data_IF_750232432567
#
_entry.id   IF_750232432567
#
_cell.length_a   1.000
_cell.length_b   1.000
_cell.length_c   1.000
_cell.angle_alpha   90.00
_cell.angle_beta   90.00
_cell.angle_gamma   90.00
#
_symmetry.space_group_name_H-M   'P 1'
#
loop_
_entity.id
_entity.type
_entity.pdbx_description
1 polymer ?
#
# COMPACT_ATOMS: atom_id res chain seq x y z
N UNK A 1 -6.23 15.91 8.50
CA UNK A 1 -5.59 14.35 8.78
C UNK A 1 -6.34 13.70 9.27
N UNK A 2 -7.00 11.91 8.73
CA UNK A 2 -7.75 11.63 9.26
C UNK A 2 -7.51 10.17 9.34
N UNK A 3 -7.49 9.15 10.32
CA UNK A 3 -7.63 7.81 10.46
C UNK A 3 -8.13 6.84 9.78
N UNK A 4 -8.10 6.15 9.27
CA UNK A 4 -8.93 4.81 9.05
C UNK A 4 -8.55 3.55 9.37
N UNK A 5 -9.60 3.01 9.96
CA UNK A 5 -9.44 2.49 10.71
C UNK A 5 -9.88 0.86 10.29
N UNK A 6 -8.87 -0.22 9.94
CA UNK A 6 -8.76 -1.54 9.78
C UNK A 6 -10.11 -2.50 9.81
N UNK A 7 -10.90 -1.85 10.95
CA UNK A 7 -12.62 -2.58 11.01
C UNK A 7 -13.19 -2.16 9.95
N UNK A 8 -13.05 -0.96 9.78
CA UNK A 8 -14.24 -0.20 8.78
C UNK A 8 -13.74 0.02 6.72
N UNK A 9 -12.78 -0.96 6.68
CA UNK A 9 -12.10 -1.46 5.60
C UNK A 9 -13.39 -1.67 4.89
N UNK A 10 -13.43 -1.55 3.64
CA UNK A 10 -14.67 -2.31 2.84
C UNK A 10 -13.56 -3.28 1.89
N UNK A 11 -14.26 -4.90 2.70
CA UNK A 11 -14.03 -5.91 1.98
C UNK A 11 -14.50 -6.29 0.77
N UNK A 12 -13.84 -6.65 -0.60
CA UNK A 12 -14.84 -6.99 -2.00
C UNK A 12 -14.00 -8.33 -2.14
N UNK A 13 -15.09 -9.37 -2.50
CA UNK A 13 -14.32 -10.21 -3.02
C UNK A 13 -13.95 -10.65 -5.03
N UNK A 14 -13.09 -10.66 -5.45
CA UNK A 14 -13.23 -11.18 -6.58
C UNK A 14 -13.99 -12.05 -7.03
N UNK A 15 -14.30 -11.46 -8.82
CA UNK A 15 -15.17 -12.08 -9.21
C UNK A 15 -15.43 -13.35 -9.80
N UNK A 16 -13.47 -14.27 -9.75
CA UNK A 16 -13.32 -14.78 -10.42
C UNK A 16 -13.29 -16.26 -8.72
N UNK A 17 -13.61 -15.49 -7.84
CA UNK A 17 -13.39 -16.33 -6.10
C UNK A 17 -11.47 -16.14 -6.59
N UNK A 18 -10.87 -15.77 -6.65
CA UNK A 18 -9.10 -15.73 -6.41
C UNK A 18 -8.90 -14.86 -5.63
N UNK A 19 -9.38 -14.84 -4.84
CA UNK A 19 -8.66 -13.46 -3.57
C UNK A 19 -10.04 -12.39 -3.45
N UNK A 20 -9.58 -11.46 -2.08
CA UNK A 20 -10.66 -10.27 -1.83
C UNK A 20 -9.50 -9.22 -2.03
N UNK A 21 -10.22 -7.90 -2.52
CA UNK A 21 -9.36 -6.76 -1.73
C UNK A 21 -10.28 -5.65 -0.85
N UNK A 22 -9.44 -5.53 0.05
CA UNK A 22 -9.49 -4.59 0.87
C UNK A 22 -9.49 -3.29 0.83
N UNK A 23 -10.28 -2.19 0.14
CA UNK A 23 -9.90 -0.88 0.00
C UNK A 23 -9.63 -0.07 1.11
N UNK A 24 -8.46 0.58 1.37
CA UNK A 24 -7.98 1.53 2.01
C UNK A 24 -8.18 2.75 2.16
N UNK A 25 -8.45 3.07 0.75
CA UNK A 25 -8.57 4.78 0.55
C UNK A 25 -8.15 4.59 -1.04
N UNK A 26 -9.39 5.85 -1.89
CA UNK A 26 -8.81 6.20 -3.37
C UNK A 26 -9.07 7.19 -3.55
N UNK A 27 -8.42 8.05 -4.10
CA UNK A 27 -9.26 9.46 -4.73
C UNK A 27 -8.91 9.73 -6.24
N UNK A 28 -10.06 10.63 -6.75
CA UNK A 28 -11.51 11.00 -5.52
C UNK A 28 -11.87 10.29 -4.98
N UNK A 29 -12.59 10.66 -3.87
CA UNK A 29 -13.50 9.43 -2.97
C UNK A 29 -15.28 9.06 -3.95
N UNK A 30 -14.83 7.30 -3.81
CA UNK A 30 -15.54 6.63 -4.25
C UNK A 30 -15.19 6.39 -5.63
N UNK A 31 -14.13 6.78 -6.42
CA UNK A 31 -13.85 6.65 -7.94
C UNK A 31 -13.49 5.36 -8.12
N UNK A 32 -14.11 4.72 -9.11
CA UNK A 32 -14.13 3.14 -9.61
C UNK A 32 -12.54 3.15 -10.31
N UNK A 33 -12.67 1.51 -10.49
CA UNK A 33 -11.13 1.05 -11.21
C UNK A 33 -10.88 1.70 -12.48
N UNK A 34 -11.78 2.46 -13.15
CA UNK A 34 -11.63 3.03 -14.15
C UNK A 34 -11.28 4.86 -13.79
N UNK A 35 -11.74 5.35 -12.70
CA UNK A 35 -11.51 6.85 -12.75
C UNK A 35 -10.27 7.42 -11.74
N UNK A 36 -9.98 6.35 -10.94
CA UNK A 36 -9.46 6.73 -9.63
C UNK A 36 -8.02 7.55 -10.10
N UNK A 37 -7.52 8.52 -9.60
CA UNK A 37 -5.93 9.45 -9.77
C UNK A 37 -4.82 8.72 -8.75
N UNK A 38 -5.22 7.93 -7.90
CA UNK A 38 -4.47 7.22 -7.07
C UNK A 38 -5.54 5.82 -6.02
N UNK A 39 -4.88 4.97 -5.73
CA UNK A 39 -6.02 3.83 -4.85
C UNK A 39 -4.88 3.14 -4.15
N UNK A 40 -5.18 2.79 -2.93
CA UNK A 40 -4.39 2.10 -1.59
C UNK A 40 -5.47 1.54 -1.62
N UNK A 41 -4.69 -0.25 -1.30
CA UNK A 41 -5.56 -1.28 -1.15
C UNK A 41 -4.67 -2.38 -0.74
N UNK A 42 -5.41 -3.37 0.23
CA UNK A 42 -4.89 -4.44 0.39
C UNK A 42 -5.38 -6.14 -0.17
N UNK A 43 -4.70 -6.75 -0.99
CA UNK A 43 -5.17 -7.86 -1.80
C UNK A 43 -4.96 -9.05 -1.47
N UNK A 44 -5.68 -9.77 -0.64
CA UNK A 44 -6.18 -11.32 -0.34
C UNK A 44 -5.57 -11.98 -2.07
N UNK A 45 -4.59 -12.93 -1.98
CA UNK A 45 -4.64 -13.77 -3.05
C UNK A 45 -4.72 -15.33 -2.88
N UNK A 46 -5.63 -15.78 -3.68
CA UNK A 46 -5.69 -17.28 -2.99
C UNK A 46 -5.11 -18.14 -3.80
N UNK A 47 -4.80 -17.68 -5.10
CA UNK A 47 -3.66 -19.09 -5.89
C UNK A 47 -2.96 -18.18 -6.98
N UNK A 48 -2.33 -18.70 -7.53
CA UNK A 48 -1.02 -18.00 -8.48
C UNK A 48 -2.07 -17.79 -9.87
N UNK A 49 -1.92 -17.04 -10.52
CA UNK A 49 -2.47 -16.81 -11.22
C UNK A 49 -2.30 -15.34 -12.32
N UNK A 50 -2.87 -14.49 -13.47
CA UNK A 50 -2.50 -13.31 -14.10
C UNK A 50 -3.26 -12.44 -13.16
N UNK A 51 -2.57 -10.76 -12.85
CA UNK A 51 -3.01 -10.03 -12.87
C UNK A 51 -4.01 -9.33 -13.61
N UNK A 52 -4.82 -8.14 -12.71
CA UNK A 52 -5.48 -7.32 -13.78
C UNK A 52 -5.10 -6.36 -14.57
N UNK A 53 -5.04 -6.27 -15.49
CA UNK A 53 -3.80 -5.25 -16.03
C UNK A 53 -4.80 -3.19 -15.87
N UNK A 54 -3.93 -2.49 -16.16
CA UNK A 54 -4.32 -0.93 -15.97
C UNK A 54 -3.71 -0.30 -17.16
N UNK A 55 -4.29 -0.14 -17.95
CA UNK A 55 -3.58 1.08 -19.10
C UNK A 55 -3.46 2.38 -18.15
N UNK A 56 -2.46 3.00 -18.38
CA UNK A 56 -1.51 4.21 -17.65
C UNK A 56 -1.62 4.16 -16.22
N UNK A 57 -1.57 2.57 -15.73
CA UNK A 57 -1.11 3.11 -13.94
C UNK A 57 0.09 2.17 -13.62
N UNK A 58 0.58 3.20 -12.53
CA UNK A 58 1.71 2.49 -11.97
C UNK A 58 1.27 2.01 -10.85
N UNK A 59 2.15 0.83 -10.97
CA UNK A 59 1.55 0.08 -9.12
C UNK A 59 2.97 -0.06 -8.53
N UNK A 60 2.97 0.06 -7.13
CA UNK A 60 4.06 -0.72 -6.17
C UNK A 60 3.12 -1.68 -5.64
N UNK A 61 4.04 -3.10 -5.17
CA UNK A 61 3.56 -4.19 -4.47
C UNK A 61 4.29 -4.32 -3.34
N UNK A 62 3.87 -4.17 -2.07
CA UNK A 62 4.52 -5.11 -0.85
C UNK A 62 3.70 -6.09 -0.52
N UNK A 63 4.48 -7.17 -0.47
CA UNK A 63 4.27 -8.31 0.32
C UNK A 63 3.96 -8.18 2.32
N UNK A 64 2.60 -8.32 2.51
CA UNK A 64 2.20 -8.02 4.46
C UNK A 64 2.41 -9.40 4.96
N UNK A 65 1.85 -10.59 4.15
CA UNK A 65 1.91 -11.71 4.80
C UNK A 65 1.92 -12.94 4.27
N UNK A 66 2.31 -13.83 4.42
CA UNK A 66 2.35 -15.41 3.64
C UNK A 66 3.83 -15.37 3.09
N UNK A 67 4.58 -16.23 2.98
CA UNK A 67 5.73 -17.15 2.29
C UNK A 67 5.83 -16.10 0.76
N UNK A 68 5.47 -15.60 0.55
CA UNK A 68 5.71 -14.59 -0.99
C UNK A 68 4.84 -15.07 -2.30
N UNK A 69 5.32 -14.32 -3.18
CA UNK A 69 5.19 -14.31 -4.42
C UNK A 69 6.53 -14.28 -5.51
N UNK A 70 6.29 -15.11 -6.41
CA UNK A 70 6.90 -14.67 -7.79
C UNK A 70 5.98 -13.96 -8.80
N UNK A 71 6.70 -12.55 -9.26
CA UNK A 71 6.27 -11.80 -9.96
C UNK A 71 6.64 -12.18 -11.23
N UNK A 72 6.40 -12.23 -12.49
CA UNK A 72 6.45 -12.01 -13.78
C UNK A 72 5.72 -11.16 -14.63
N UNK A 73 6.75 -9.84 -14.96
CA UNK A 73 6.17 -8.64 -15.34
C UNK A 73 6.90 -8.56 -16.58
N UNK A 74 6.28 -8.64 -17.63
CA UNK A 74 6.73 -8.41 -19.16
C UNK A 74 7.55 -7.93 -19.32
N UNK A 75 8.86 -8.25 -20.16
CA UNK A 75 10.43 -7.34 -20.46
C UNK A 75 10.51 -6.96 -18.87
N UNK A 76 10.40 -7.49 -17.64
CA UNK A 76 11.51 -6.97 -16.70
C UNK A 76 11.80 -8.97 -16.01
N UNK A 77 13.23 -9.44 -15.25
CA UNK A 77 13.23 -10.09 -14.81
C UNK A 77 12.54 -10.33 -14.00
N UNK A 78 11.87 -11.74 -13.40
CA UNK A 78 11.69 -12.19 -12.37
C UNK A 78 11.67 -11.65 -10.91
N UNK A 79 10.98 -11.52 -10.25
CA UNK A 79 10.73 -10.76 -8.78
C UNK A 79 10.05 -11.53 -8.12
N UNK A 80 11.26 -12.21 -7.00
CA UNK A 80 11.04 -12.80 -5.41
C UNK A 80 10.58 -11.81 -4.91
N UNK A 81 9.23 -12.06 -4.15
CA UNK A 81 8.77 -10.79 -3.34
C UNK A 81 8.53 -11.35 -1.96
N UNK A 82 8.33 -11.13 -0.72
CA UNK A 82 8.32 -11.45 0.39
C UNK A 82 7.86 -10.66 1.58
N UNK A 83 7.78 -10.45 2.42
CA UNK A 83 7.09 -10.37 3.95
C UNK A 83 8.59 -8.95 3.75
N UNK A 84 9.88 -9.64 3.87
CA UNK A 84 10.70 -8.01 4.09
C UNK A 84 11.53 -7.80 2.98
N UNK A 85 10.89 -8.12 1.63
CA UNK A 85 11.58 -7.37 0.55
C UNK A 85 10.92 -6.09 0.25
N UNK A 86 11.95 -5.25 -0.37
CA UNK A 86 11.59 -3.80 -0.29
C UNK A 86 10.25 -3.89 -1.67
N UNK A 87 9.49 -2.56 -1.68
CA UNK A 87 8.36 -2.40 -2.15
C UNK A 87 9.01 -2.23 -3.72
N UNK A 88 7.76 -3.05 -4.47
CA UNK A 88 8.57 -3.53 -5.68
C UNK A 88 7.27 -2.78 -7.06
N UNK A 89 8.15 -1.54 -7.58
CA UNK A 89 7.43 -1.04 -8.62
C UNK A 89 7.22 -1.72 -9.73
N UNK A 90 6.02 -1.23 -10.62
CA UNK A 90 5.90 -1.84 -12.04
C UNK A 90 4.64 -0.86 -12.68
N UNK A 91 4.91 -1.36 -14.04
CA UNK A 91 3.97 -0.65 -14.87
C UNK A 91 2.59 -1.79 -14.87
N UNK A 92 0.91 -1.31 -14.63
CA UNK A 92 0.27 -2.19 -13.96
C UNK A 92 -0.70 -2.44 -15.58
N UNK A 93 0.15 -1.77 -16.65
CA UNK A 93 -0.29 -2.06 -18.19
C UNK A 93 0.29 -2.95 -18.71
N UNK A 94 1.49 -3.85 -17.95
CA UNK A 94 2.22 -4.44 -18.68
C UNK A 94 1.32 -6.63 -18.28
N UNK A 95 1.52 -7.15 -19.14
CA UNK A 95 1.20 -8.03 -18.65
C UNK A 95 1.95 -8.81 -17.42
N UNK A 96 1.35 -9.17 -16.25
CA UNK A 96 1.98 -9.67 -15.09
C UNK A 96 1.67 -10.84 -14.99
N UNK A 97 2.26 -11.98 -14.07
CA UNK A 97 1.16 -12.62 -13.28
C UNK A 97 1.93 -13.33 -12.12
N UNK A 98 1.28 -14.06 -11.21
CA UNK A 98 1.80 -14.01 -10.02
C UNK A 98 1.95 -15.63 -9.64
N UNK A 99 2.98 -16.29 -8.82
CA UNK A 99 3.49 -17.60 -9.14
C UNK A 99 3.37 -17.67 -7.00
N UNK A 100 2.47 -18.24 -6.32
CA UNK A 100 3.02 -18.18 -4.91
C UNK A 100 3.61 -19.13 -4.56
N UNK A 101 4.74 -19.07 -3.49
CA UNK A 101 5.57 -19.36 -3.48
C UNK A 101 5.30 -21.02 -2.54
N UNK A 102 4.34 -20.87 -1.24
CA UNK A 102 3.70 -21.73 -0.76
C UNK A 102 2.80 -20.51 0.09
N UNK A 103 1.56 -21.31 -0.47
CA UNK A 103 -0.08 -21.21 -0.29
C UNK A 103 -0.62 -19.19 -0.24
N UNK A 104 -1.39 -19.13 0.56
CA UNK A 104 -1.52 -17.51 -0.29
C UNK A 104 -1.00 -16.83 0.85
N UNK A 105 -1.38 -15.82 0.29
CA UNK A 105 -0.60 -13.81 0.81
C UNK A 105 -1.64 -12.97 1.22
N UNK A 106 -0.97 -11.90 1.59
CA UNK A 106 -1.95 -10.33 1.26
C UNK A 106 -0.53 -9.26 1.13
N UNK A 107 -0.99 -8.83 0.31
CA UNK A 107 -0.11 -7.36 -0.62
C UNK A 107 -0.79 -6.07 -0.06
N UNK A 108 -0.14 -4.94 -0.22
CA UNK A 108 -0.46 -3.62 0.14
C UNK A 108 -0.26 -3.37 -1.39
N UNK A 109 -1.36 -2.78 -2.18
CA UNK A 109 -1.26 -2.32 -3.58
C UNK A 109 -1.14 -0.73 -3.74
N UNK A 110 -0.29 0.02 -4.17
CA UNK A 110 -0.65 1.48 -4.34
C UNK A 110 -0.64 1.79 -5.71
N UNK A 111 -1.82 2.56 -6.34
CA UNK A 111 -1.63 2.77 -7.75
C UNK A 111 -1.96 3.87 -7.72
N UNK A 112 -1.64 4.39 -8.85
CA UNK A 112 -1.11 5.88 -9.56
C UNK A 112 -1.46 6.44 -10.98
N UNK A 113 -2.08 6.97 -11.43
CA UNK A 113 -2.20 7.72 -12.73
C UNK A 113 -1.31 8.05 -13.48
N UNK A 114 -0.31 7.24 -14.08
CA UNK A 114 0.52 7.95 -14.71
C UNK A 114 0.43 9.24 -15.62
N UNK A 115 1.56 9.99 -14.98
CA UNK A 115 1.06 11.42 -15.78
C UNK A 115 0.11 12.79 -15.11
N UNK A 116 -0.61 12.26 -14.30
CA UNK A 116 -1.00 12.89 -13.09
C UNK A 116 -0.56 12.92 -11.78
N UNK A 117 -0.70 11.74 -11.05
CA UNK A 117 0.15 11.19 -9.91
C UNK A 117 1.71 10.90 -10.06
N UNK A 118 2.51 11.07 -9.35
CA UNK A 118 3.28 10.20 -9.02
C UNK A 118 3.21 9.64 -7.15
N UNK A 119 4.00 8.37 -6.82
CA UNK A 119 3.86 7.30 -5.66
C UNK A 119 5.07 7.33 -5.19
N UNK A 120 5.33 6.87 -3.63
CA UNK A 120 6.52 6.43 -3.05
C UNK A 120 6.11 5.87 -2.28
N UNK A 121 6.80 4.53 -2.04
CA UNK A 121 6.22 3.40 -0.85
C UNK A 121 7.71 3.38 -0.17
N UNK A 122 7.90 3.19 0.98
CA UNK A 122 8.76 2.83 2.00
C UNK A 122 8.43 2.26 3.21
N UNK A 123 9.14 1.05 3.48
CA UNK A 123 8.85 0.24 4.11
C UNK A 123 9.66 0.15 5.77
N UNK A 124 9.60 0.98 6.54
CA UNK A 124 9.84 1.14 7.74
C UNK A 124 9.78 0.32 9.10
N UNK A 125 10.76 -0.07 9.16
CA UNK A 125 11.10 -0.91 11.07
C UNK A 125 11.23 0.10 11.74
N UNK A 126 10.30 0.06 12.33
CA UNK A 126 10.60 1.33 13.92
C UNK A 126 10.52 0.76 15.09
N UNK A 127 11.64 0.78 15.79
CA UNK A 127 12.12 0.15 17.23
C UNK A 127 12.40 1.36 17.95
N UNK A 128 12.65 2.73 17.67
CA UNK A 128 12.97 3.79 18.57
C UNK A 128 12.59 4.90 17.98
N UNK A 129 11.46 6.18 18.09
CA UNK A 129 11.43 6.92 17.60
C UNK A 129 12.10 7.43 16.43
N UNK A 130 11.45 7.87 15.22
CA UNK A 130 11.60 8.28 13.96
C UNK A 130 10.90 9.65 13.59
N UNK A 131 11.63 10.30 12.67
CA UNK A 131 10.11 11.22 12.26
C UNK A 131 10.46 11.41 10.69
N UNK A 132 8.98 11.02 10.51
CA UNK A 132 8.62 10.71 8.83
C UNK A 132 8.13 12.02 8.07
N UNK A 133 8.96 12.18 7.36
CA UNK A 133 8.79 13.78 6.42
C UNK A 133 7.67 13.17 5.52
N UNK A 134 6.40 14.20 5.39
CA UNK A 134 5.43 14.04 4.40
C UNK A 134 5.60 14.82 2.93
N UNK A 135 4.92 14.36 2.35
CA UNK A 135 4.77 15.36 0.79
C UNK A 135 3.86 16.85 0.40
N UNK A 136 4.14 17.30 -0.14
CA UNK A 136 2.93 18.33 -0.55
C UNK A 136 2.23 17.40 -1.80
N UNK A 137 0.81 16.52 -1.03
CA UNK A 137 -0.13 15.68 -1.66
C UNK A 137 -0.78 15.15 -0.81
N UNK A 138 -0.86 13.84 -1.00
CA UNK A 138 -1.55 12.64 -0.03
C UNK A 138 -0.15 12.16 0.61
N UNK A 139 -0.45 11.73 2.01
CA UNK A 139 0.68 11.10 2.78
C UNK A 139 -0.20 9.52 3.69
N UNK A 140 -0.11 8.43 3.32
CA UNK A 140 -0.57 7.61 3.76
C UNK A 140 0.74 6.85 4.94
N UNK A 141 0.20 6.14 6.03
CA UNK A 141 1.02 6.02 7.03
C UNK A 141 0.30 4.60 7.41
N UNK A 142 0.46 3.36 6.56
CA UNK A 142 0.01 2.10 7.19
C UNK A 142 0.72 1.77 8.69
N UNK A 143 0.04 1.14 9.58
CA UNK A 143 0.45 0.47 10.42
C UNK A 143 0.30 -1.03 10.25
N UNK A 144 1.76 -1.87 9.66
CA UNK A 144 0.99 -3.14 9.28
C UNK A 144 1.32 -3.89 10.34
N UNK A 145 2.51 -4.02 11.36
CA UNK A 145 2.68 -4.70 12.65
C UNK A 145 3.13 -3.46 13.68
N UNK A 146 2.50 -4.19 15.06
CA UNK A 146 2.83 -3.66 15.79
C UNK A 146 1.91 -2.51 16.56
N UNK A 147 2.41 -1.49 17.22
CA UNK A 147 1.83 0.09 17.48
C UNK A 147 2.42 1.04 17.39
N UNK A 148 1.65 2.14 16.43
CA UNK A 148 2.78 3.71 15.92
C UNK A 148 1.65 4.62 16.98
N UNK A 149 2.52 5.38 17.83
CA UNK A 149 2.04 6.61 18.57
C UNK A 149 2.96 7.89 17.67
N UNK A 150 2.00 8.77 17.33
CA UNK A 150 2.02 10.06 16.75
C UNK A 150 1.59 11.13 18.17
N UNK A 151 2.50 11.93 18.85
CA UNK A 151 1.99 12.28 19.86
C UNK A 151 1.59 13.78 19.73
N UNK A 152 1.79 13.91 18.60
CA UNK A 152 1.32 15.60 18.01
C UNK A 152 -0.39 15.44 17.99
N UNK A 153 -0.61 16.74 18.28
CA UNK A 153 -1.82 17.20 17.93
C UNK A 153 -2.98 16.27 18.71
N UNK A 154 -2.99 15.42 19.05
CA UNK A 154 -4.15 14.58 19.84
C UNK A 154 -3.78 12.98 20.68
N UNK A 155 -2.36 12.63 20.11
CA UNK A 155 -1.71 11.32 20.73
C UNK A 155 -2.38 10.27 19.61
N UNK A 156 -2.79 10.02 18.14
CA UNK A 156 -3.07 9.69 17.64
C UNK A 156 -2.02 8.27 17.85
N UNK A 157 -2.96 7.16 17.74
CA UNK A 157 -2.48 5.44 18.03
C UNK A 157 -2.89 4.83 16.97
N UNK A 158 -1.98 4.27 16.16
CA UNK A 158 -2.46 2.82 14.68
C UNK A 158 -2.10 1.75 15.75
N UNK A 159 -3.19 0.99 15.38
CA UNK A 159 -3.01 -0.73 15.72
C UNK A 159 -2.77 -0.76 14.13
N UNK A 160 -2.80 -3.17 14.15
CA UNK A 160 -2.01 -3.48 13.27
C UNK A 160 -3.16 -3.15 11.75
N UNK A 161 -2.96 -2.54 10.79
CA UNK A 161 -3.55 -2.32 9.54
C UNK A 161 -4.31 -1.56 9.56
N UNK A 162 -4.24 -0.23 10.79
CA UNK A 162 -4.70 1.01 10.69
C UNK A 162 -4.03 2.08 9.61
N UNK A 163 -4.45 2.98 9.14
CA UNK A 163 -3.74 4.35 8.48
C UNK A 163 -4.27 5.40 8.98
N UNK A 164 -2.73 6.18 8.86
CA UNK A 164 -2.95 7.31 8.78
C UNK A 164 -3.12 8.24 7.70
N UNK A 165 -4.19 9.13 7.24
CA UNK A 165 -4.70 9.48 6.11
C UNK A 165 -3.89 11.34 6.51
N UNK A 166 -2.99 12.01 5.84
CA UNK A 166 -2.53 13.42 5.83
C UNK A 166 -2.83 14.17 4.46
N UNK A 167 -3.20 14.95 4.74
CA UNK A 167 -3.78 15.73 3.51
C UNK A 167 -2.32 16.74 2.97
N UNK A 168 -2.30 17.96 1.82
CA UNK A 168 -1.68 18.45 1.19
C UNK A 168 -0.42 19.27 1.83
N UNK A 169 -0.74 19.35 3.05
CA UNK A 169 0.70 20.35 3.97
C UNK A 169 1.72 19.21 4.37
N UNK A 170 2.48 19.74 3.71
CA UNK A 170 4.01 18.96 3.98
C UNK A 170 4.18 19.30 5.63
N UNK A 171 5.31 18.26 6.06
CA UNK A 171 5.24 18.38 7.75
C UNK A 171 6.36 17.27 7.88
N UNK A 172 6.42 17.59 8.99
CA UNK A 172 7.30 16.33 9.84
C UNK A 172 6.84 15.69 11.03
N UNK A 173 6.12 14.38 10.99
CA UNK A 173 5.73 13.86 11.78
C UNK A 173 6.31 12.80 12.83
N UNK A 174 6.80 13.07 13.81
CA UNK A 174 7.62 12.04 15.03
C UNK A 174 6.41 10.92 15.52
N UNK A 175 7.13 9.69 14.77
CA UNK A 175 6.46 8.37 15.53
C UNK A 175 6.99 7.50 16.86
N UNK A 176 6.49 7.36 17.67
CA UNK A 176 7.14 6.09 18.89
C UNK A 176 6.37 5.56 18.55
N UNK A 177 7.27 3.76 18.81
CA UNK A 177 6.77 2.50 18.41
C UNK A 177 6.61 2.26 19.87
N UNK A 178 5.28 1.38 20.28
CA UNK A 178 4.84 1.42 21.54
C UNK A 178 5.90 -0.13 21.81
N UNK A 179 6.17 -0.75 20.49
CA UNK A 179 6.59 -2.17 20.55
C UNK A 179 7.46 -2.14 19.09
N UNK A 180 8.31 -3.48 18.56
CA UNK A 180 9.11 -3.50 17.17
C UNK A 180 7.60 -2.97 16.53
N UNK A 181 7.77 -2.30 15.58
CA UNK A 181 6.48 -1.56 14.81
C UNK A 181 7.00 -1.69 13.18
N UNK A 182 6.09 -2.25 12.56
CA UNK A 182 6.60 -2.14 10.70
C UNK A 182 5.40 -1.20 10.48
N UNK A 183 5.89 -0.58 9.58
CA UNK A 183 4.86 1.15 8.97
C UNK A 183 5.03 1.02 7.33
N UNK A 184 4.22 0.54 6.82
CA UNK A 184 4.22 1.22 5.10
C UNK A 184 3.70 2.88 5.15
N UNK A 185 4.97 3.96 4.44
CA UNK A 185 4.85 5.39 4.17
C UNK A 185 4.89 5.42 2.59
N UNK A 186 3.01 5.86 2.48
CA UNK A 186 3.12 5.87 0.91
C UNK A 186 2.56 7.29 0.69
N UNK A 187 3.67 7.79 -0.20
CA UNK A 187 3.72 9.36 -0.81
C UNK A 187 3.22 9.66 -1.76
N UNK A 188 2.10 10.45 -2.21
CA UNK A 188 1.25 10.96 -3.51
C UNK A 188 1.41 12.22 -3.69
N UNK A 189 2.08 12.24 -4.72
CA UNK A 189 2.32 13.86 -5.37
C UNK A 189 1.57 14.33 -6.82
N UNK A 190 1.16 15.32 -7.10
CA UNK A 190 1.12 15.64 -8.75
C UNK A 190 2.14 15.17 -9.58
N UNK A 191 1.89 15.22 -10.76
CA UNK A 191 2.81 15.09 -11.52
C UNK A 191 3.12 16.53 -12.17
N UNK A 192 4.56 16.64 -12.49
CA UNK A 192 4.95 17.94 -12.93
C UNK A 192 4.53 18.01 -14.48
#
# INVERSE_FOLDING_TARGET
MRILRAADYRVMPWKNGGGTTTEVAVSPDSAGLDAFDWRVSMARVEGSGPFSSFTGIDRTLSVLEGEGMVLDVAGQPAARLTPVSQPYAFPADLPTSAALIAGPITDLNVMTRRGRMLHSVERLAVSRPVDIATRAGSTLILCHKGEAVFPEAQSIRLGPLDTLLLGSDASVLRVEPARDTTLFVVRITTAA
#
